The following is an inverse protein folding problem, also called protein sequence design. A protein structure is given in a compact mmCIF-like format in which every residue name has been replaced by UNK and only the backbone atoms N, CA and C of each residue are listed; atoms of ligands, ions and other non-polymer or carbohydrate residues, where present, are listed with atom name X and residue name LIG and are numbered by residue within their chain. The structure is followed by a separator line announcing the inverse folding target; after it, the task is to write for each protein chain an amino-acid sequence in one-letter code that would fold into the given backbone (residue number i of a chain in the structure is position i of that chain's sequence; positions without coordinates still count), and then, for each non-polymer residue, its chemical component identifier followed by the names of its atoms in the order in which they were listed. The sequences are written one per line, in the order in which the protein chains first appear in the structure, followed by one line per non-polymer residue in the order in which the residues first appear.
data_IF_297796305125
#
_entry.id   IF_297796305125
#
_cell.length_a   1.000
_cell.length_b   1.000
_cell.length_c   1.000
_cell.angle_alpha   90.00
_cell.angle_beta   90.00
_cell.angle_gamma   90.00
#
_symmetry.space_group_name_H-M   'P 1'
#
loop_
_entity.id
_entity.type
_entity.pdbx_description
1 polymer ?
#
# COMPACT_ATOMS: atom_id res chain seq x y z
N UNK A 1 16.49 25.48 -16.09
CA UNK A 1 15.65 24.20 -15.87
C UNK A 1 14.45 24.23 -16.50
N UNK A 2 13.97 23.55 -17.12
CA UNK A 2 12.16 23.60 -17.82
C UNK A 2 11.28 23.76 -16.66
N UNK A 3 11.47 22.99 -15.57
CA UNK A 3 10.55 23.18 -14.29
C UNK A 3 10.63 24.58 -14.08
N UNK A 4 11.74 25.26 -13.63
CA UNK A 4 11.55 26.84 -13.16
C UNK A 4 10.57 27.77 -13.95
N UNK A 5 10.83 27.31 -15.09
CA UNK A 5 9.92 27.87 -15.96
C UNK A 5 8.56 27.79 -16.20
N UNK A 6 8.16 26.21 -16.03
CA UNK A 6 6.85 26.11 -15.63
C UNK A 6 6.36 26.17 -15.03
N UNK A 7 6.92 26.11 -13.47
CA UNK A 7 6.37 26.98 -12.31
C UNK A 7 5.91 28.11 -12.05
N UNK A 8 6.72 28.98 -12.79
CA UNK A 8 6.47 30.43 -13.08
C UNK A 8 5.00 30.88 -14.34
N UNK A 9 5.06 30.07 -14.77
CA UNK A 9 3.96 29.80 -16.18
C UNK A 9 2.75 29.49 -14.92
N UNK A 10 2.49 28.16 -14.36
CA UNK A 10 1.51 27.99 -13.03
C UNK A 10 1.09 29.01 -12.17
N UNK A 11 1.89 29.62 -11.88
CA UNK A 11 1.84 30.90 -11.13
C UNK A 11 1.28 31.56 -11.20
N UNK A 12 0.86 32.37 -12.80
CA UNK A 12 0.32 33.24 -13.42
C UNK A 12 -1.57 32.42 -13.52
N UNK A 13 -1.78 31.32 -13.12
CA UNK A 13 -3.06 31.08 -13.07
C UNK A 13 -4.14 30.81 -12.11
N UNK A 14 -5.04 32.08 -12.01
CA UNK A 14 -6.02 31.94 -10.95
C UNK A 14 -7.18 31.28 -11.22
N UNK A 15 -7.28 30.05 -10.78
CA UNK A 15 -8.42 29.40 -10.54
C UNK A 15 -8.53 27.97 -11.71
N UNK A 16 -9.85 27.45 -11.72
CA UNK A 16 -9.33 26.34 -13.29
C UNK A 16 -9.65 26.23 -14.35
N UNK A 17 -9.06 27.50 -14.75
CA UNK A 17 -8.75 27.59 -16.26
C UNK A 17 -6.98 26.62 -16.33
N UNK A 18 -6.27 26.50 -14.82
CA UNK A 18 -4.71 25.77 -14.70
C UNK A 18 -5.29 23.89 -15.19
N UNK A 19 -6.54 23.34 -15.01
CA UNK A 19 -6.78 21.98 -14.98
C UNK A 19 -7.06 21.72 -16.20
N UNK A 20 -8.05 22.37 -16.63
CA UNK A 20 -8.49 22.50 -18.81
C UNK A 20 -6.84 22.70 -19.29
N UNK A 21 -6.42 23.48 -19.39
CA UNK A 21 -4.83 23.36 -19.26
C UNK A 21 -4.24 22.24 -19.29
N UNK A 22 -4.24 21.77 -18.27
CA UNK A 22 -3.15 20.62 -17.77
C UNK A 22 -3.97 19.40 -18.45
N UNK A 23 -5.44 19.63 -18.11
CA UNK A 23 -5.91 17.86 -18.35
C UNK A 23 -6.12 17.90 -20.59
N UNK A 24 -6.18 18.84 -21.49
CA UNK A 24 -5.49 18.97 -23.01
C UNK A 24 -4.27 18.37 -22.63
N UNK A 25 -3.48 18.95 -22.04
CA UNK A 25 -1.56 19.04 -22.43
C UNK A 25 -1.50 17.18 -22.14
N UNK A 26 -1.81 16.63 -20.83
CA UNK A 26 -2.01 15.29 -20.67
C UNK A 26 -2.48 14.57 -22.08
N UNK A 27 -3.93 14.65 -22.53
CA UNK A 27 -4.34 14.13 -23.14
C UNK A 27 -3.92 14.21 -24.66
N UNK A 28 -2.80 15.52 -25.04
CA UNK A 28 -1.85 15.48 -26.06
C UNK A 28 -1.34 14.80 -25.87
N UNK A 29 -0.68 14.67 -24.59
CA UNK A 29 0.92 14.10 -23.99
C UNK A 29 1.04 12.39 -23.62
N UNK A 30 0.13 12.22 -23.83
CA UNK A 30 -0.59 10.75 -23.73
C UNK A 30 0.41 9.62 -23.07
N UNK A 31 1.08 9.77 -24.24
CA UNK A 31 1.94 8.71 -24.55
C UNK A 31 3.34 9.34 -23.54
N UNK A 32 3.60 10.45 -23.81
CA UNK A 32 4.71 10.62 -23.20
C UNK A 32 4.73 10.58 -21.12
N UNK A 33 3.75 10.48 -20.68
CA UNK A 33 3.26 10.75 -19.60
C UNK A 33 3.11 9.65 -19.13
N UNK A 34 2.33 8.74 -19.19
CA UNK A 34 2.08 7.21 -19.17
C UNK A 34 3.08 6.01 -19.41
N UNK A 35 4.09 6.36 -20.14
CA UNK A 35 5.19 5.56 -20.92
C UNK A 35 5.97 5.44 -19.44
N UNK A 36 5.80 4.17 -19.28
CA UNK A 36 6.70 3.85 -17.44
C UNK A 36 8.30 3.17 -18.39
N UNK A 37 8.61 3.92 -19.06
CA UNK A 37 9.99 3.94 -19.39
C UNK A 37 10.50 5.15 -19.52
N UNK A 38 11.46 5.32 -18.46
CA UNK A 38 12.23 6.55 -18.03
C UNK A 38 11.95 8.20 -17.54
N UNK A 39 11.95 7.72 -16.18
CA UNK A 39 12.30 8.65 -15.48
C UNK A 39 13.59 8.04 -14.42
N UNK A 40 14.61 8.30 -15.17
CA UNK A 40 15.94 8.29 -14.42
C UNK A 40 16.81 9.48 -14.95
N UNK A 41 17.27 10.43 -14.16
CA UNK A 41 18.15 11.51 -14.08
C UNK A 41 18.01 12.21 -13.04
N UNK A 42 18.62 11.88 -11.88
CA UNK A 42 19.60 12.17 -11.46
C UNK A 42 20.10 11.74 -9.52
N UNK A 43 20.79 11.14 -9.94
CA UNK A 43 22.08 11.28 -8.41
C UNK A 43 21.30 10.03 -7.46
N UNK A 44 20.50 9.05 -7.42
CA UNK A 44 20.82 8.12 -5.99
C UNK A 44 20.37 6.84 -6.75
N UNK A 45 21.29 5.83 -6.79
CA UNK A 45 21.10 4.54 -7.51
C UNK A 45 19.68 3.74 -6.34
N UNK A 46 18.44 3.66 -7.71
CA UNK A 46 17.67 2.64 -7.47
C UNK A 46 17.95 1.42 -8.43
N UNK A 47 17.96 0.14 -8.19
CA UNK A 47 17.99 -0.72 -10.08
C UNK A 47 17.12 -0.87 -10.53
N UNK A 48 17.56 -1.24 -11.55
CA UNK A 48 16.29 -1.31 -13.10
C UNK A 48 15.01 -2.11 -12.52
N UNK A 49 14.27 -1.83 -12.85
CA UNK A 49 12.74 -2.88 -12.70
C UNK A 49 13.05 -3.59 -13.89
N UNK A 50 13.19 -4.80 -13.30
CA UNK A 50 12.83 -6.38 -14.47
C UNK A 50 13.98 -6.85 -14.80
N UNK A 51 14.59 -7.68 -13.60
CA UNK A 51 15.08 -9.16 -14.15
C UNK A 51 16.29 -9.28 -13.09
N UNK A 52 16.30 -8.78 -11.64
CA UNK A 52 16.40 -9.91 -10.55
C UNK A 52 15.31 -10.94 -10.70
N UNK A 53 15.78 -12.01 -9.63
CA UNK A 53 14.63 -12.70 -8.82
C UNK A 53 14.33 -11.73 -7.87
N UNK A 54 12.96 -10.81 -8.35
CA UNK A 54 12.13 -10.56 -7.02
C UNK A 54 11.64 -11.90 -6.27
N UNK A 55 12.65 -12.07 -5.41
CA UNK A 55 11.97 -13.00 -4.40
C UNK A 55 10.68 -12.78 -3.96
N UNK A 56 9.71 -13.78 -4.62
CA UNK A 56 8.40 -13.86 -4.18
C UNK A 56 7.80 -13.94 -2.46
N UNK A 57 7.17 -13.40 -1.45
CA UNK A 57 7.20 -13.66 -0.48
C UNK A 57 5.55 -13.82 -0.67
N UNK A 58 5.37 -15.04 0.76
CA UNK A 58 4.01 -15.49 1.06
C UNK A 58 3.30 -14.60 1.86
N UNK A 59 2.52 -13.71 1.86
CA UNK A 59 1.79 -12.97 2.68
C UNK A 59 0.19 -13.39 2.92
N UNK A 60 -0.45 -13.07 3.80
CA UNK A 60 -2.13 -13.26 3.79
C UNK A 60 -2.68 -12.00 3.83
N UNK A 61 -3.76 -11.86 3.58
CA UNK A 61 -4.43 -11.19 3.38
C UNK A 61 -5.85 -10.64 3.94
N UNK A 62 -6.23 -10.06 5.13
CA UNK A 62 -7.41 -10.57 5.71
C UNK A 62 -8.35 -8.83 5.07
N UNK A 63 -9.39 -9.31 4.68
CA UNK A 63 -10.07 -8.01 4.41
C UNK A 63 -11.68 -7.73 4.86
N UNK A 64 -12.21 -6.70 5.75
CA UNK A 64 -13.28 -6.25 6.21
C UNK A 64 -13.97 -5.15 4.72
N UNK A 65 -15.73 -5.23 5.12
CA UNK A 65 -15.95 -4.48 4.69
C UNK A 65 -15.32 -2.64 4.90
N UNK A 66 -15.35 -2.69 6.09
CA UNK A 66 -14.92 -1.07 6.31
C UNK A 66 -14.29 -1.39 7.62
N UNK A 67 -12.95 -0.20 7.77
CA UNK A 67 -11.96 0.21 8.52
C UNK A 67 -12.05 1.51 8.78
N UNK A 68 -12.45 2.29 10.25
CA UNK A 68 -12.17 3.24 10.24
C UNK A 68 -10.73 3.91 11.26
N UNK A 69 -10.30 5.03 10.84
CA UNK A 69 -9.30 5.56 11.50
C UNK A 69 -9.44 6.53 12.39
N UNK A 70 -8.90 6.57 13.57
CA UNK A 70 -9.34 7.28 14.39
C UNK A 70 -9.98 6.94 16.23
N UNK A 71 -9.05 7.97 17.24
CA UNK A 71 -9.31 7.19 18.37
C UNK A 71 -11.13 6.90 18.59
N UNK A 72 -11.89 7.52 18.59
CA UNK A 72 -13.57 7.40 18.39
C UNK A 72 -13.71 6.06 18.19
N UNK A 73 -12.85 5.36 17.37
CA UNK A 73 -13.46 4.20 16.68
C UNK A 73 -12.95 2.98 18.04
N UNK A 74 -13.51 2.79 19.03
CA UNK A 74 -13.33 1.42 19.91
C UNK A 74 -13.11 0.42 19.05
N UNK A 75 -13.68 -0.26 18.11
CA UNK A 75 -13.36 -1.62 17.68
C UNK A 75 -12.07 -1.55 16.46
N UNK A 76 -11.78 -1.12 16.14
CA UNK A 76 -10.92 -0.25 15.21
C UNK A 76 -9.66 -0.53 16.21
N UNK A 77 -9.58 0.38 17.22
CA UNK A 77 -8.90 0.26 18.56
C UNK A 77 -8.40 -0.90 18.93
N UNK A 78 -9.10 -1.59 19.68
CA UNK A 78 -9.18 -3.53 19.97
C UNK A 78 -8.39 -4.24 19.02
N UNK A 79 -8.94 -4.23 17.63
CA UNK A 79 -7.74 -4.87 16.58
C UNK A 79 -6.51 -4.29 16.50
N UNK A 80 -6.43 -3.11 16.36
CA UNK A 80 -4.78 -2.85 16.82
C UNK A 80 -3.81 -3.44 17.66
N UNK A 81 -4.45 -2.96 18.85
CA UNK A 81 -4.40 -3.52 20.55
C UNK A 81 -3.87 -5.81 19.94
N UNK A 82 -4.73 -5.97 19.60
CA UNK A 82 -5.02 -7.60 19.04
C UNK A 82 -3.80 -7.88 18.60
N UNK A 83 -3.58 -6.83 17.19
CA UNK A 83 -2.26 -6.85 16.28
C UNK A 83 -0.83 -7.10 17.36
N UNK A 84 -0.79 -6.21 18.05
CA UNK A 84 0.13 -6.18 19.02
C UNK A 84 0.18 -6.87 19.81
N UNK A 85 -0.52 -7.18 20.78
CA UNK A 85 -0.42 -8.70 21.23
C UNK A 85 0.03 -9.45 20.57
N UNK A 86 -0.45 -10.45 19.30
CA UNK A 86 0.37 -11.46 18.72
C UNK A 86 1.05 -11.23 17.81
N UNK A 87 2.20 -10.21 18.14
CA UNK A 87 3.29 -9.65 17.51
C UNK A 87 3.10 -9.41 16.02
N UNK A 88 1.93 -8.94 15.68
CA UNK A 88 1.67 -9.53 13.90
C UNK A 88 2.14 -8.19 12.83
N UNK A 89 3.01 -9.19 12.36
CA UNK A 89 3.44 -8.24 11.16
C UNK A 89 2.76 -8.09 9.91
N UNK A 90 3.10 -6.47 9.39
CA UNK A 90 3.07 -6.55 8.06
C UNK A 90 1.80 -4.84 8.18
N UNK A 91 0.67 -4.73 7.42
CA UNK A 91 0.13 -3.32 7.36
C UNK A 91 -1.31 -3.20 7.37
N UNK A 92 -2.03 -2.46 7.60
CA UNK A 92 -3.00 -2.06 7.31
C UNK A 92 -3.59 -0.83 7.27
N UNK A 93 -4.60 -0.73 6.24
CA UNK A 93 -5.33 0.29 5.22
C UNK A 93 -6.53 0.27 5.30
N UNK A 94 -7.03 1.25 5.90
CA UNK A 94 -8.30 1.38 6.58
C UNK A 94 -9.09 2.41 5.16
N UNK A 95 -10.36 2.46 5.09
CA UNK A 95 -11.38 2.62 4.45
C UNK A 95 -12.01 1.51 3.82
N UNK A 96 -12.67 1.87 2.88
CA UNK A 96 -13.52 0.62 1.79
C UNK A 96 -12.89 0.45 1.07
N UNK A 97 -12.49 -1.21 0.41
CA UNK A 97 -12.75 -2.27 1.69
C UNK A 97 -11.50 -1.83 2.88
N UNK A 98 -11.36 -2.25 3.76
CA UNK A 98 -10.33 -1.85 4.92
C UNK A 98 -9.53 -3.69 4.87
N UNK A 99 -7.99 -3.17 5.01
CA UNK A 99 -7.19 -4.83 4.59
C UNK A 99 -5.93 -4.50 5.46
N UNK A 100 -6.12 -5.74 5.89
CA UNK A 100 -4.37 -5.99 6.78
C UNK A 100 -4.28 -7.23 5.73
N UNK A 101 -2.70 -6.76 5.93
CA UNK A 101 -1.92 -7.72 5.25
C UNK A 101 -0.99 -8.11 6.62
N UNK A 102 -0.63 -9.11 6.16
CA UNK A 102 -0.11 -10.00 7.17
C UNK A 102 1.31 -10.30 6.42
N UNK A 103 2.66 -10.22 6.96
CA UNK A 103 3.76 -10.69 6.33
C UNK A 103 4.61 -11.14 7.68
N UNK A 104 5.54 -11.71 6.95
CA UNK A 104 6.51 -12.67 7.44
C UNK A 104 7.24 -12.05 8.30
N UNK A 105 7.91 -12.80 9.71
CA UNK A 105 7.74 -13.92 10.09
C UNK A 105 6.45 -14.88 10.51
N UNK A 106 5.54 -13.91 10.44
CA UNK A 106 4.05 -14.35 11.08
C UNK A 106 3.41 -15.13 10.16
N UNK A 107 2.60 -16.18 10.81
CA UNK A 107 2.06 -17.37 9.87
C UNK A 107 0.40 -17.52 9.65
N UNK A 108 -0.16 -18.37 8.90
CA UNK A 108 -1.02 -18.44 8.18
C UNK A 108 -1.83 -18.35 9.65
N UNK A 109 -1.58 -19.60 10.63
CA UNK A 109 -2.22 -19.84 11.96
C UNK A 109 -2.29 -18.34 12.21
N UNK A 110 -1.52 -17.41 12.61
CA UNK A 110 -1.20 -15.77 13.37
C UNK A 110 -2.47 -15.12 12.77
N UNK A 111 -2.36 -15.08 10.90
CA UNK A 111 -3.10 -14.56 10.58
C UNK A 111 -4.97 -14.85 10.90
N UNK A 112 -5.15 -16.38 10.72
CA UNK A 112 -6.32 -17.26 11.11
C UNK A 112 -6.66 -16.76 13.06
N UNK A 113 -5.82 -16.87 13.81
CA UNK A 113 -5.65 -16.24 14.83
C UNK A 113 -6.40 -15.25 15.33
N UNK A 114 -5.89 -13.91 14.84
CA UNK A 114 -6.11 -12.08 14.65
C UNK A 114 -7.56 -12.43 14.19
N UNK A 115 -7.89 -13.09 13.17
CA UNK A 115 -8.87 -12.69 12.22
C UNK A 115 -10.40 -13.22 12.89
N UNK A 116 -9.60 -14.56 14.21
CA UNK A 116 -10.61 -14.90 15.05
C UNK A 116 -10.89 -13.88 16.10
N UNK A 117 -10.00 -13.03 16.68
CA UNK A 117 -10.31 -12.17 17.85
C UNK A 117 -10.69 -11.26 17.43
N UNK A 118 -10.02 -11.00 16.06
CA UNK A 118 -11.42 -9.44 15.41
C UNK A 118 -12.64 -10.19 15.18
N UNK A 119 -13.02 -11.21 14.89
CA UNK A 119 -14.31 -11.77 15.25
C UNK A 119 -15.40 -11.37 16.37
N UNK A 120 -14.53 -11.40 17.50
CA UNK A 120 -15.01 -11.37 18.75
C UNK A 120 -14.98 -9.83 19.22
N UNK A 121 -14.01 -9.01 18.44
CA UNK A 121 -14.66 -7.51 18.69
C UNK A 121 -15.37 -6.62 17.90
N UNK A 122 -15.81 -7.78 17.26
CA UNK A 122 -17.13 -7.49 16.49
C UNK A 122 -17.14 -7.05 14.82
N UNK A 123 -15.29 -7.28 14.27
CA UNK A 123 -15.05 -6.95 13.39
C UNK A 123 -15.33 -8.61 12.43
N UNK A 124 -15.97 -8.32 11.44
CA UNK A 124 -16.11 -9.70 10.58
C UNK A 124 -15.40 -9.90 9.29
N UNK A 125 -13.90 -10.67 9.37
CA UNK A 125 -13.51 -10.36 8.34
C UNK A 125 -14.05 -11.49 7.16
N UNK A 126 -13.24 -11.20 5.99
CA UNK A 126 -14.36 -12.10 4.43
C UNK A 126 -13.41 -13.59 4.80
N UNK A 127 -12.19 -13.45 5.24
CA UNK A 127 -11.32 -14.38 5.57
C UNK A 127 -9.53 -14.33 4.81
N UNK A 128 -9.03 -15.34 5.55
CA UNK A 128 -7.56 -15.13 5.07
C UNK A 128 -7.51 -15.71 4.02
N UNK A 129 -7.07 -14.42 2.64
CA UNK A 129 -6.23 -15.34 1.53
C UNK A 129 -4.62 -15.41 1.55
N UNK A 130 -3.92 -16.54 0.92
CA UNK A 130 -2.98 -16.31 0.68
C UNK A 130 -2.28 -15.48 -0.82
N UNK A 131 -1.80 -14.90 -0.58
CA UNK A 131 -1.03 -13.98 -1.50
C UNK A 131 0.05 -13.87 -1.55
N UNK A 132 0.62 -13.67 -3.02
CA UNK A 132 2.23 -13.36 -3.28
C UNK A 132 2.42 -12.45 -3.56
N UNK A 133 3.11 -11.93 -2.87
CA UNK A 133 3.73 -10.32 -3.03
C UNK A 133 5.33 -10.40 -3.35
N UNK A 134 5.54 -9.34 -4.30
CA UNK A 134 6.91 -8.92 -4.36
C UNK A 134 7.89 -8.33 -2.98
N UNK A 135 8.86 -9.30 -2.53
CA UNK A 135 9.71 -9.17 -1.41
C UNK A 135 10.24 -7.63 -1.40
N UNK A 136 10.69 -7.07 -2.69
CA UNK A 136 11.27 -6.00 -2.56
C UNK A 136 10.12 -4.65 -2.46
N UNK A 137 8.50 -4.78 -2.90
CA UNK A 137 7.60 -3.85 -2.83
C UNK A 137 7.09 -3.79 -1.54
N UNK A 138 7.52 -5.42 -0.46
CA UNK A 138 7.05 -5.32 0.66
C UNK A 138 7.95 -4.32 1.60
N UNK A 139 9.62 -4.60 1.57
CA UNK A 139 10.54 -3.77 2.06
C UNK A 139 10.43 -2.40 2.21
N UNK A 140 10.17 -1.93 0.75
CA UNK A 140 9.90 -0.36 -0.01
C UNK A 140 8.96 0.16 0.76
N UNK A 141 7.58 -0.83 0.62
CA UNK A 141 6.54 -0.26 1.76
C UNK A 141 6.53 -0.05 3.01
N UNK A 142 7.99 -0.62 3.67
CA UNK A 142 8.25 -0.84 5.21
C UNK A 142 7.61 -2.23 5.86
N UNK A 143 6.99 -2.77 5.37
CA UNK A 143 6.01 -3.78 5.73
C UNK A 143 7.31 -4.42 6.11
N UNK A 144 8.34 -4.89 5.48
CA UNK A 144 9.60 -6.04 5.47
C UNK A 144 10.53 -5.92 6.56
N UNK A 145 11.58 -6.73 7.10
CA UNK A 145 13.11 -6.64 7.52
C UNK A 145 13.08 -6.21 8.94
N UNK A 146 14.20 -6.04 8.92
CA UNK A 146 14.69 -5.55 10.20
C UNK A 146 14.06 -4.50 11.01
N UNK A 147 13.05 -3.20 10.09
CA UNK A 147 12.35 -2.11 10.35
C UNK A 147 11.00 -2.69 10.93
N UNK A 148 10.99 -3.57 10.66
CA UNK A 148 9.67 -4.37 11.82
C UNK A 148 10.08 -4.97 12.73
N UNK A 149 10.81 -5.88 12.85
CA UNK A 149 11.45 -6.72 13.73
C UNK A 149 11.89 -5.66 15.07
N UNK A 150 12.69 -4.80 14.85
CA UNK A 150 13.24 -3.59 15.84
C UNK A 150 11.68 -3.25 16.45
N UNK A 151 10.80 -2.97 15.73
CA UNK A 151 9.53 -2.37 16.06
C UNK A 151 8.79 -3.67 16.81
N UNK A 152 8.85 -4.39 17.16
CA UNK A 152 8.08 -5.98 17.87
C UNK A 152 6.96 -6.33 17.13
N UNK A 153 7.16 -6.16 15.53
CA UNK A 153 5.67 -6.79 15.40
C UNK A 153 4.09 -5.93 15.10
N UNK A 154 4.55 -4.81 14.94
CA UNK A 154 3.19 -3.87 14.84
C UNK A 154 2.69 -3.67 13.18
N UNK A 155 1.26 -3.44 13.12
CA UNK A 155 0.58 -3.53 11.95
C UNK A 155 0.99 -1.49 11.55
N UNK A 156 1.48 -1.92 10.46
CA UNK A 156 1.97 -0.19 9.91
C UNK A 156 0.80 0.39 9.09
N UNK A 157 0.29 1.38 9.21
CA UNK A 157 -0.42 2.47 8.88
C UNK A 157 -0.12 2.40 7.16
N UNK A 158 -0.95 2.22 6.17
CA UNK A 158 -1.04 2.21 4.90
C UNK A 158 -1.74 2.72 4.00
N UNK A 159 -1.32 3.44 3.02
CA UNK A 159 -2.43 4.64 2.18
C UNK A 159 -2.73 3.59 1.13
N UNK A 160 -3.50 4.04 0.11
CA UNK A 160 -3.66 3.81 -1.20
C UNK A 160 -2.17 3.56 -2.06
N UNK A 161 -1.47 4.13 -1.83
CA UNK A 161 -0.03 4.54 -2.47
C UNK A 161 1.23 3.32 -1.91
N UNK A 162 1.28 3.45 -0.28
CA UNK A 162 1.25 1.95 0.15
C UNK A 162 1.41 0.47 -0.35
N UNK A 163 0.06 0.49 -0.22
CA UNK A 163 -0.59 -0.75 -0.93
C UNK A 163 -0.23 -1.15 -1.99
N UNK A 164 0.23 -0.39 -2.89
CA UNK A 164 0.48 0.07 -4.66
C UNK A 164 2.10 -0.46 -4.45
N UNK A 165 3.10 0.26 -3.80
CA UNK A 165 3.94 0.02 -3.65
C UNK A 165 4.86 -1.66 -2.94
N UNK A 166 3.26 -1.61 -2.04
CA UNK A 166 3.67 -3.30 -1.67
C UNK A 166 3.39 -4.40 -2.95
N UNK A 167 2.53 -4.30 -3.61
CA UNK A 167 2.48 -4.79 -4.87
C UNK A 167 3.37 -5.20 -6.00
N UNK A 168 4.25 -3.93 -6.04
CA UNK A 168 5.53 -4.07 -6.89
C UNK A 168 4.96 -2.71 -8.12
N UNK A 169 3.86 -2.32 -7.98
CA UNK A 169 3.09 -1.15 -8.76
C UNK A 169 2.48 -2.11 -10.13
N UNK A 170 2.21 -3.54 -9.52
CA UNK A 170 0.80 -4.27 -9.95
C UNK A 170 -0.80 -4.00 -10.08
N UNK A 171 -1.20 -3.24 -10.44
CA UNK A 171 -2.62 -2.96 -10.16
C UNK A 171 -3.59 -4.09 -10.45
N UNK A 172 -3.03 -5.69 -10.79
CA UNK A 172 -4.18 -6.70 -10.92
C UNK A 172 -3.31 -7.03 -9.70
N UNK A 173 -2.20 -7.35 -9.22
CA UNK A 173 -2.33 -7.48 -7.70
C UNK A 173 -2.84 -6.89 -6.22
N UNK A 174 -2.80 -5.70 -6.78
CA UNK A 174 -3.63 -4.70 -6.12
C UNK A 174 -5.35 -4.70 -6.04
N UNK A 175 -5.73 -5.15 -7.01
CA UNK A 175 -7.39 -5.26 -7.27
C UNK A 175 -7.14 -6.70 -6.66
N UNK A 176 -6.35 -7.61 -6.76
CA UNK A 176 -6.53 -8.69 -6.24
C UNK A 176 -6.69 -8.42 -4.04
N UNK A 177 -5.61 -7.74 -4.32
CA UNK A 177 -5.51 -7.44 -2.20
C UNK A 177 -6.57 -7.27 -2.09
N UNK A 178 -7.30 -5.54 -2.81
CA UNK A 178 -8.41 -5.24 -2.46
C UNK A 178 -9.63 -6.32 -2.10
N UNK A 179 -9.60 -6.90 -3.54
CA UNK A 179 -11.16 -8.41 -3.54
C UNK A 179 -11.78 -7.22 -4.76
N UNK A 180 -11.31 -6.57 -5.49
CA UNK A 180 -12.38 -5.65 -6.45
C UNK A 180 -12.41 -6.89 -8.01
N UNK A 181 -12.73 -6.81 -8.96
CA UNK A 181 -12.50 -7.84 -10.03
C UNK A 181 -13.23 -7.22 -11.22
#
# INVERSE_FOLDING_TARGET
PCTAAIGRYLDSFCGFECVDLVLDWLAENKDSCLNEKECIDNGDILPPLGNGNDDIVTCYIIRYNHLLSGPEHKKEKSMIDAAKKSKLQGGLRWGTPGVVIVVPPSTEEDAKEYGSECRTIGKRPSGVEEVQLPQTGIEEAGLGGLAQQKRGGKLQELDTAGLRISCGGDDNLLRTVLGVQ
#
